data_IF_775537374126
#
_entry.id   IF_775537374126
#
_cell.length_a   1.000
_cell.length_b   1.000
_cell.length_c   1.000
_cell.angle_alpha   90.00
_cell.angle_beta   90.00
_cell.angle_gamma   90.00
#
_symmetry.space_group_name_H-M   'P 1'
#
loop_
_entity.id
_entity.type
_entity.pdbx_description
1 polymer ?
#
# COMPACT_ATOMS: atom_id res chain seq x y z
N UNK A 1 -26.46 12.27 21.74
CA UNK A 1 -25.20 12.16 22.33
C UNK A 1 -24.29 10.81 22.02
N UNK A 2 -23.84 10.99 20.50
CA UNK A 2 -22.69 9.23 20.36
C UNK A 2 -22.05 8.86 22.04
N UNK A 3 -22.03 7.79 22.34
CA UNK A 3 -21.72 6.90 23.14
C UNK A 3 -19.74 7.49 22.82
N UNK A 4 -19.47 7.79 23.95
CA UNK A 4 -17.85 8.61 24.43
C UNK A 4 -16.90 7.07 24.32
N UNK A 5 -17.15 7.09 22.65
CA UNK A 5 -15.37 6.36 22.35
C UNK A 5 -14.36 6.97 22.92
N UNK A 6 -13.79 6.64 24.26
CA UNK A 6 -12.88 7.10 25.03
C UNK A 6 -11.56 6.39 24.35
N UNK A 7 -10.80 7.26 24.01
CA UNK A 7 -9.46 6.68 23.64
C UNK A 7 -8.88 7.55 24.96
N UNK A 8 -8.62 6.67 25.72
CA UNK A 8 -8.19 6.11 26.93
C UNK A 8 -6.62 6.62 27.20
N UNK A 9 -5.85 6.43 25.66
CA UNK A 9 -4.89 7.27 25.31
C UNK A 9 -4.23 8.50 25.68
N UNK A 10 -5.36 9.35 24.89
CA UNK A 10 -5.34 10.69 24.48
C UNK A 10 -5.67 11.42 25.94
N UNK A 11 -6.84 11.02 26.56
CA UNK A 11 -7.67 11.39 27.79
C UNK A 11 -6.48 11.74 29.48
N UNK A 12 -5.18 9.86 29.36
CA UNK A 12 -4.40 10.11 29.95
C UNK A 12 -3.15 10.47 29.95
N UNK A 13 -2.59 11.81 30.12
CA UNK A 13 -1.26 12.14 29.89
C UNK A 13 -0.28 11.27 30.16
N UNK A 14 -0.01 10.06 31.53
CA UNK A 14 0.63 9.11 31.39
C UNK A 14 0.56 8.41 30.76
N UNK A 15 -0.54 7.60 30.66
CA UNK A 15 -0.30 6.70 29.02
C UNK A 15 0.35 7.24 28.04
N UNK A 16 -0.42 8.14 27.68
CA UNK A 16 0.57 8.90 26.15
C UNK A 16 1.77 9.48 26.38
N UNK A 17 2.55 9.78 27.68
CA UNK A 17 3.82 9.63 27.57
C UNK A 17 4.38 8.39 27.61
N UNK A 18 3.88 6.96 28.02
CA UNK A 18 4.62 5.74 28.26
C UNK A 18 4.72 5.56 27.13
N UNK A 19 3.18 5.71 25.84
CA UNK A 19 3.24 5.68 24.76
C UNK A 19 4.57 6.10 23.98
N UNK A 20 5.05 7.57 23.83
CA UNK A 20 5.61 8.30 23.03
C UNK A 20 7.16 7.38 23.80
N UNK A 21 7.01 7.00 24.93
CA UNK A 21 8.50 6.62 25.92
C UNK A 21 8.98 5.29 25.10
N UNK A 22 7.92 4.07 25.33
CA UNK A 22 7.83 2.81 24.39
C UNK A 22 8.27 3.27 22.29
N UNK A 23 8.24 4.43 22.14
CA UNK A 23 8.40 4.31 20.84
C UNK A 23 9.48 4.91 20.88
N UNK A 24 10.17 6.06 21.34
CA UNK A 24 11.53 5.96 21.32
C UNK A 24 11.95 5.31 21.73
N UNK A 25 12.26 4.15 22.86
CA UNK A 25 12.92 2.86 22.63
C UNK A 25 12.81 2.18 21.44
N UNK A 26 11.90 1.62 20.76
CA UNK A 26 11.36 0.87 19.67
C UNK A 26 12.19 1.38 18.29
N UNK A 27 12.65 2.50 18.35
CA UNK A 27 13.35 3.07 17.33
C UNK A 27 15.25 3.14 17.74
N UNK A 28 15.18 3.20 18.70
CA UNK A 28 16.67 3.62 18.70
C UNK A 28 17.36 1.75 20.08
N UNK A 29 16.73 1.57 20.23
CA UNK A 29 16.96 0.34 21.20
C UNK A 29 18.22 -0.62 20.08
N UNK A 30 19.51 -1.11 20.71
CA UNK A 30 19.26 -1.18 22.63
C UNK A 30 19.81 -0.67 23.04
N UNK A 31 20.51 0.70 22.38
CA UNK A 31 21.26 1.47 23.01
C UNK A 31 20.95 2.86 22.96
N UNK A 32 19.80 3.07 24.08
CA UNK A 32 19.34 4.30 24.22
C UNK A 32 18.97 4.86 25.99
N UNK A 33 19.43 6.32 26.03
CA UNK A 33 19.99 6.59 27.35
C UNK A 33 18.79 7.58 27.45
N UNK A 34 18.54 7.67 28.78
CA UNK A 34 17.24 8.39 29.47
C UNK A 34 17.23 9.80 28.89
N UNK A 35 18.66 10.36 29.06
CA UNK A 35 18.83 11.77 28.47
C UNK A 35 18.42 11.81 27.81
N UNK A 36 19.05 11.16 26.21
CA UNK A 36 18.03 11.26 24.76
C UNK A 36 16.82 11.22 24.59
N UNK A 37 15.85 10.54 25.48
CA UNK A 37 14.87 10.49 25.45
C UNK A 37 13.91 11.70 25.97
N UNK A 38 14.65 12.31 27.28
CA UNK A 38 14.11 13.27 27.79
C UNK A 38 14.63 14.27 27.09
N UNK A 39 15.44 14.54 26.35
CA UNK A 39 15.92 16.25 25.58
C UNK A 39 14.69 16.18 24.45
N UNK A 40 14.63 14.94 23.39
CA UNK A 40 13.65 14.35 22.62
C UNK A 40 11.99 14.98 23.16
N UNK A 41 11.59 14.42 23.78
CA UNK A 41 10.44 14.69 24.99
C UNK A 41 10.49 15.76 25.31
N UNK A 42 11.15 16.72 25.64
CA UNK A 42 11.17 18.01 26.53
C UNK A 42 11.19 17.80 27.99
N UNK A 43 10.67 16.87 28.06
CA UNK A 43 10.88 16.48 29.76
C UNK A 43 12.37 16.46 30.26
N UNK A 44 12.20 16.08 32.16
CA UNK A 44 13.31 15.71 33.14
C UNK A 44 13.35 14.37 33.05
N UNK A 45 15.38 14.17 33.23
CA UNK A 45 15.82 12.79 33.20
C UNK A 45 14.93 12.04 34.59
N UNK A 46 14.48 12.96 35.38
CA UNK A 46 14.39 12.37 36.32
C UNK A 46 12.46 11.82 36.04
N UNK A 47 12.24 12.67 35.62
CA UNK A 47 10.56 12.24 35.18
C UNK A 47 10.84 10.90 33.96
N UNK A 48 11.42 10.85 33.36
CA UNK A 48 12.01 9.54 32.09
C UNK A 48 12.31 8.68 33.57
N UNK A 49 13.13 8.84 33.73
CA UNK A 49 13.39 7.32 35.55
C UNK A 49 12.48 7.23 36.33
N UNK A 50 11.37 7.70 36.29
CA UNK A 50 10.21 7.01 36.90
C UNK A 50 9.53 6.70 36.06
N UNK A 51 9.39 6.93 35.06
CA UNK A 51 8.37 6.14 33.91
C UNK A 51 9.28 4.96 33.49
N UNK A 52 10.29 4.87 33.20
CA UNK A 52 11.33 3.50 33.17
C UNK A 52 11.03 2.71 34.37
N UNK A 53 11.43 3.13 35.51
CA UNK A 53 10.90 2.44 36.66
C UNK A 53 9.34 1.50 36.39
N UNK A 54 8.31 2.01 36.48
CA UNK A 54 7.49 1.94 36.24
C UNK A 54 6.93 0.88 35.07
N UNK A 55 7.50 1.24 34.04
CA UNK A 55 7.31 0.09 32.81
C UNK A 55 7.88 -1.08 32.71
N UNK A 56 8.88 -1.02 33.81
CA UNK A 56 9.67 -2.02 33.94
C UNK A 56 8.97 -3.18 34.99
N UNK A 57 8.23 -2.50 35.62
CA UNK A 57 7.50 -3.11 36.69
C UNK A 57 6.00 -3.47 36.04
N UNK A 58 5.23 -3.15 35.26
CA UNK A 58 4.45 -3.46 34.19
C UNK A 58 4.64 -4.54 33.27
N UNK A 59 6.47 -4.51 32.79
CA UNK A 59 6.66 -5.85 32.18
C UNK A 59 6.70 -5.52 30.87
N UNK A 60 6.77 -4.24 30.79
CA UNK A 60 6.70 -3.67 28.85
C UNK A 60 8.50 -3.41 28.53
N UNK A 61 9.21 -3.16 29.71
CA UNK A 61 10.99 -3.09 29.13
C UNK A 61 11.47 -4.59 30.00
N UNK A 62 12.27 -4.38 29.60
CA UNK A 62 13.73 -5.28 30.18
C UNK A 62 14.88 -5.11 30.41
N UNK A 63 15.69 -4.65 31.49
CA UNK A 63 17.05 -3.77 30.80
C UNK A 63 18.11 -5.00 30.57
N UNK A 64 19.09 -5.15 29.76
CA UNK A 64 19.96 -5.78 29.57
C UNK A 64 21.21 -5.72 30.25
N UNK A 65 22.01 -6.53 30.01
CA UNK A 65 23.30 -6.91 30.48
C UNK A 65 24.48 -5.36 30.76
N UNK A 66 24.16 -4.59 29.86
CA UNK A 66 24.73 -3.08 29.94
C UNK A 66 24.33 -2.05 30.67
N UNK A 67 24.89 -0.80 30.85
CA UNK A 67 24.36 0.37 31.35
C UNK A 67 23.77 1.30 30.30
N UNK A 68 22.62 1.89 30.21
CA UNK A 68 21.59 1.78 29.32
C UNK A 68 21.12 1.19 28.00
N UNK A 69 21.09 -0.02 28.71
CA UNK A 69 20.46 -1.39 27.33
C UNK A 69 19.25 -1.98 27.76
N UNK A 70 18.22 -1.57 27.36
CA UNK A 70 16.83 -1.42 27.55
C UNK A 70 16.27 -1.95 26.10
N UNK A 71 15.26 -3.09 26.65
CA UNK A 71 14.26 -3.85 25.36
C UNK A 71 13.54 -3.75 25.56
N UNK A 72 12.60 -3.28 24.42
CA UNK A 72 10.81 -3.78 24.67
C UNK A 72 10.22 -5.15 24.60
N UNK A 73 9.58 -5.54 25.98
CA UNK A 73 8.91 -7.31 25.57
C UNK A 73 8.48 -7.30 25.16
N UNK A 74 7.83 -8.61 24.44
CA UNK A 74 6.52 -8.66 23.31
C UNK A 74 5.55 -7.96 23.61
N UNK A 75 4.97 -8.12 25.17
CA UNK A 75 3.90 -7.37 25.74
C UNK A 75 3.69 -5.87 25.27
N UNK A 76 4.77 -5.29 25.85
CA UNK A 76 5.19 -4.36 25.24
C UNK A 76 4.63 -3.42 23.81
N UNK A 77 5.33 -4.58 22.75
CA UNK A 77 5.09 -4.75 21.42
C UNK A 77 3.57 -4.86 21.10
N UNK A 78 3.12 -5.53 21.60
CA UNK A 78 1.10 -6.03 21.94
C UNK A 78 0.67 -4.55 22.14
N UNK A 79 0.92 -4.25 23.45
CA UNK A 79 0.28 -2.96 24.11
C UNK A 79 0.39 -1.27 22.80
N UNK A 80 1.69 -1.20 22.57
CA UNK A 80 1.64 -0.55 20.99
C UNK A 80 1.12 -0.69 20.06
N UNK A 81 0.57 -2.05 19.77
CA UNK A 81 -0.43 -2.17 18.51
C UNK A 81 -1.46 -2.12 18.79
N UNK A 82 -2.27 -2.25 20.11
CA UNK A 82 -3.37 -1.81 20.59
C UNK A 82 -3.54 -0.31 20.56
N UNK A 83 -3.05 0.35 21.43
CA UNK A 83 -2.64 1.87 21.69
C UNK A 83 -2.83 2.77 19.69
N UNK A 84 -1.86 2.20 19.09
CA UNK A 84 -1.99 2.60 17.47
C UNK A 84 -3.17 2.32 17.09
N UNK A 85 -3.97 1.18 16.91
CA UNK A 85 -5.37 1.10 16.44
C UNK A 85 -6.14 1.83 17.46
N UNK A 86 -6.19 1.85 18.57
CA UNK A 86 -7.29 3.24 19.16
C UNK A 86 -6.61 4.20 18.85
N UNK A 87 -5.79 4.60 18.50
CA UNK A 87 -5.68 5.98 18.13
C UNK A 87 -6.19 6.32 16.27
N UNK A 88 -5.91 5.04 15.68
CA UNK A 88 -6.63 5.03 14.30
C UNK A 88 -8.01 4.94 14.12
N UNK A 89 -8.62 4.56 14.79
CA UNK A 89 -10.23 4.59 15.38
C UNK A 89 -10.50 5.96 15.81
N UNK A 90 -10.04 6.29 16.40
CA UNK A 90 -9.53 8.18 17.03
C UNK A 90 -10.26 9.06 15.94
N UNK A 91 -9.12 8.73 15.10
CA UNK A 91 -8.58 9.83 14.17
C UNK A 91 -9.77 9.34 13.20
N UNK A 92 -10.08 8.09 12.53
CA UNK A 92 -11.27 7.39 11.78
C UNK A 92 -12.87 8.22 12.33
N UNK A 93 -12.83 7.90 13.21
CA UNK A 93 -14.38 8.90 14.70
C UNK A 93 -14.45 10.29 13.82
N UNK A 94 -13.24 11.09 14.13
CA UNK A 94 -13.40 12.31 14.08
C UNK A 94 -13.24 12.76 12.48
N UNK A 95 -13.14 12.18 11.61
CA UNK A 95 -13.03 12.52 10.15
C UNK A 95 -14.39 12.05 9.38
N UNK A 96 -15.33 11.20 10.24
CA UNK A 96 -16.54 10.50 9.93
C UNK A 96 -17.87 11.94 10.56
N UNK A 97 -16.63 12.80 11.93
CA UNK A 97 -18.00 13.61 12.54
C UNK A 97 -17.76 15.08 11.74
N UNK A 98 -16.59 14.99 11.58
CA UNK A 98 -16.33 16.18 10.00
C UNK A 98 -16.44 16.46 8.85
N UNK A 99 -17.14 15.28 8.82
CA UNK A 99 -17.66 14.97 7.09
C UNK A 99 -16.48 15.03 6.27
N UNK A 100 -15.10 14.62 6.88
CA UNK A 100 -14.68 14.57 5.70
C UNK A 100 -14.80 13.09 4.97
N UNK A 101 -15.49 13.20 4.21
CA UNK A 101 -15.82 11.62 3.79
C UNK A 101 -14.78 11.12 2.18
N UNK A 102 -14.24 10.74 2.15
CA UNK A 102 -12.88 9.99 1.22
C UNK A 102 -14.17 9.82 0.03
N UNK A 103 -14.76 10.37 -0.73
CA UNK A 103 -15.08 10.04 -2.12
C UNK A 103 -14.63 8.85 -2.48
N UNK A 104 -15.22 7.80 -3.26
CA UNK A 104 -14.53 7.11 -4.31
C UNK A 104 -15.13 7.39 -5.15
N UNK A 105 -14.02 7.75 -6.37
CA UNK A 105 -14.71 8.40 -7.08
C UNK A 105 -15.11 6.81 -8.43
N UNK A 106 -16.11 7.29 -8.93
CA UNK A 106 -16.84 5.83 -9.64
C UNK A 106 -17.07 6.44 -11.34
N UNK A 107 -17.39 5.49 -12.43
CA UNK A 107 -17.91 6.14 -13.63
C UNK A 107 -19.37 5.76 -13.82
N UNK A 108 -20.50 6.33 -13.84
CA UNK A 108 -21.79 6.06 -14.04
C UNK A 108 -22.14 5.13 -15.33
N UNK A 109 -22.17 3.82 -15.11
CA UNK A 109 -23.05 3.19 -16.41
C UNK A 109 -24.28 3.54 -16.69
N UNK A 110 -24.95 4.41 -15.84
CA UNK A 110 -26.29 4.43 -16.55
C UNK A 110 -26.94 5.77 -15.08
N UNK A 111 -28.12 6.31 -15.72
CA UNK A 111 -27.77 7.93 -15.35
C UNK A 111 -28.90 7.70 -13.42
N UNK A 112 -27.70 8.52 -12.83
CA UNK A 112 -27.55 8.51 -11.47
C UNK A 112 -28.16 9.57 -10.35
N UNK A 113 -29.57 9.76 -9.59
CA UNK A 113 -29.15 11.17 -8.90
C UNK A 113 -28.03 10.71 -7.55
N UNK A 114 -28.50 11.79 -7.20
CA UNK A 114 -27.44 12.63 -5.88
C UNK A 114 -28.48 11.47 -4.29
N UNK A 115 -27.39 10.93 -3.68
CA UNK A 115 -28.48 10.50 -2.75
C UNK A 115 -28.88 8.69 -3.15
N UNK A 116 -28.57 8.53 -4.84
CA UNK A 116 -29.09 7.01 -4.86
C UNK A 116 -27.87 5.97 -4.39
N UNK A 117 -28.16 5.26 -3.72
CA UNK A 117 -27.51 3.90 -3.52
C UNK A 117 -27.06 3.23 -5.04
N UNK A 118 -26.25 3.19 -5.04
CA UNK A 118 -25.60 2.49 -6.09
C UNK A 118 -24.29 0.94 -5.99
N UNK A 119 -23.99 0.05 -6.58
CA UNK A 119 -23.47 -1.40 -6.81
C UNK A 119 -22.14 -0.52 -7.31
N UNK A 120 -21.22 -1.17 -6.83
CA UNK A 120 -19.53 -1.25 -7.37
C UNK A 120 -18.68 -2.28 -8.09
N UNK A 121 -18.46 -1.96 -8.93
CA UNK A 121 -17.54 -3.65 -9.82
C UNK A 121 -16.45 -2.41 -10.21
N UNK A 122 -15.03 -3.25 -10.28
CA UNK A 122 -13.80 -2.85 -11.04
C UNK A 122 -14.07 -3.81 -12.26
N UNK A 123 -13.69 -2.81 -13.43
CA UNK A 123 -13.57 -3.50 -14.81
C UNK A 123 -12.13 -2.62 -15.49
N UNK A 124 -11.24 -3.33 -15.85
CA UNK A 124 -10.09 -2.71 -16.31
C UNK A 124 -9.55 -1.51 -15.86
N UNK A 125 -9.03 -2.06 -14.20
CA UNK A 125 -8.56 -1.55 -13.15
C UNK A 125 -9.22 -0.08 -12.55
N UNK A 126 -10.98 0.13 -13.17
CA UNK A 126 -11.10 1.44 -12.60
C UNK A 126 -12.45 1.27 -12.27
N UNK A 127 -13.44 1.77 -11.43
CA UNK A 127 -14.37 1.44 -10.78
C UNK A 127 -15.59 2.18 -11.19
N UNK A 128 -16.70 1.49 -11.59
CA UNK A 128 -17.94 1.67 -12.47
C UNK A 128 -19.29 1.33 -11.49
N UNK A 129 -19.90 2.31 -11.69
CA UNK A 129 -21.64 2.06 -10.69
C UNK A 129 -22.18 0.84 -11.52
N UNK A 130 -22.73 0.09 -10.70
CA UNK A 130 -23.81 -1.07 -11.69
C UNK A 130 -25.16 -0.25 -10.36
N UNK A 131 -25.94 -1.48 -10.96
CA UNK A 131 -27.33 -1.83 -9.96
C UNK A 131 -27.09 -2.35 -8.53
N UNK A 132 -27.62 -1.81 -7.65
CA UNK A 132 -26.64 -2.44 -6.37
C UNK A 132 -27.44 -3.89 -6.02
N UNK A 133 -28.39 -4.31 -6.86
CA UNK A 133 -28.87 -5.70 -6.68
C UNK A 133 -28.34 -6.77 -8.09
N UNK A 134 -27.63 -5.84 -9.02
CA UNK A 134 -26.53 -7.02 -9.69
C UNK A 134 -25.92 -7.94 -8.81
N UNK A 135 -26.33 -9.76 -9.73
CA UNK A 135 -25.34 -10.83 -9.08
C UNK A 135 -24.04 -10.47 -8.79
N UNK A 136 -23.34 -10.35 -8.48
CA UNK A 136 -21.58 -10.04 -7.52
C UNK A 136 -21.22 -9.07 -7.19
N UNK A 137 -22.37 -8.14 -7.05
CA UNK A 137 -22.46 -6.99 -6.51
C UNK A 137 -22.30 -6.73 -5.39
N UNK A 138 -20.66 -6.89 -4.52
CA UNK A 138 -20.56 -6.94 -2.93
C UNK A 138 -20.25 -5.82 -2.28
N UNK A 139 -20.05 -4.56 -2.85
CA UNK A 139 -19.88 -3.24 -3.02
C UNK A 139 -21.02 -2.31 -3.11
N UNK A 140 -21.65 -1.40 -2.49
CA UNK A 140 -22.45 -0.12 -2.46
C UNK A 140 -22.25 0.26 -1.88
N UNK A 141 -22.71 1.96 -2.27
CA UNK A 141 -22.21 3.76 -1.54
C UNK A 141 -22.96 4.40 -2.38
N UNK A 142 -23.31 5.67 -2.53
CA UNK A 142 -24.31 6.82 -2.28
C UNK A 142 -23.69 8.06 -2.94
N UNK A 143 -24.39 7.58 -3.90
CA UNK A 143 -23.84 9.07 -5.16
C UNK A 143 -23.89 10.42 -4.47
N UNK A 144 -22.68 11.36 -4.76
CA UNK A 144 -22.82 12.53 -3.48
C UNK A 144 -23.14 13.51 -5.01
N UNK A 145 -23.64 13.11 -6.12
CA UNK A 145 -24.18 13.95 -7.38
C UNK A 145 -24.43 13.78 -8.03
N UNK A 146 -25.78 13.81 -9.04
CA UNK A 146 -26.17 12.97 -9.79
C UNK A 146 -25.04 13.51 -11.35
N UNK A 147 -25.24 12.35 -11.99
CA UNK A 147 -24.30 12.01 -13.24
C UNK A 147 -24.73 11.22 -14.62
N UNK A 148 -24.31 11.84 -15.78
CA UNK A 148 -25.06 11.02 -16.91
C UNK A 148 -24.16 9.90 -16.82
N UNK A 149 -24.51 9.18 -17.64
CA UNK A 149 -24.01 7.70 -18.49
C UNK A 149 -22.85 8.25 -18.97
N UNK A 150 -21.90 7.41 -18.37
CA UNK A 150 -20.42 7.71 -19.07
C UNK A 150 -19.15 8.92 -17.75
N UNK A 151 -20.35 9.77 -17.24
CA UNK A 151 -19.92 10.89 -16.34
C UNK A 151 -19.18 9.64 -14.94
N UNK A 152 -18.11 10.97 -14.57
CA UNK A 152 -17.31 10.56 -13.36
C UNK A 152 -18.65 11.06 -12.03
N UNK A 153 -18.40 10.39 -10.49
CA UNK A 153 -19.32 11.15 -9.25
C UNK A 153 -18.17 10.51 -8.74
N UNK A 154 -18.59 11.04 -7.29
CA UNK A 154 -18.23 10.83 -5.94
C UNK A 154 -18.76 9.70 -4.86
N UNK A 155 -18.88 8.72 -4.39
CA UNK A 155 -19.07 7.93 -3.62
C UNK A 155 -19.14 8.34 -2.60
N UNK A 156 -20.19 7.94 -1.57
CA UNK A 156 -19.84 8.05 0.19
C UNK A 156 -20.20 7.07 0.39
N UNK A 157 -20.34 6.58 1.93
CA UNK A 157 -20.96 5.75 3.07
C UNK A 157 -20.81 4.05 2.13
N UNK A 158 -19.33 3.84 1.75
CA UNK A 158 -19.48 2.43 1.02
C UNK A 158 -19.62 1.23 2.42
N UNK A 159 -20.18 0.19 1.69
CA UNK A 159 -20.35 -0.91 2.41
C UNK A 159 -19.80 -2.03 1.62
N UNK A 160 -19.57 -3.05 1.99
CA UNK A 160 -18.65 -4.52 1.67
C UNK A 160 -17.70 -4.15 0.95
N UNK A 161 -16.88 -5.01 0.42
CA UNK A 161 -16.23 -4.88 -0.12
C UNK A 161 -16.13 -5.67 -1.71
N UNK A 162 -15.60 -4.52 -2.47
CA UNK A 162 -15.04 -5.16 -3.96
C UNK A 162 -14.05 -6.50 -4.12
N UNK A 163 -14.25 -7.43 -4.16
CA UNK A 163 -13.49 -8.65 -4.37
C UNK A 163 -12.70 -8.68 -5.94
N UNK A 164 -11.80 -7.99 -5.87
CA UNK A 164 -10.60 -7.78 -6.38
C UNK A 164 -9.60 -9.11 -6.71
N UNK A 165 -9.78 -9.83 -7.93
CA UNK A 165 -8.93 -10.85 -7.89
C UNK A 165 -7.51 -9.72 -8.48
N UNK A 166 -6.37 -9.88 -7.81
CA UNK A 166 -4.89 -9.01 -8.17
C UNK A 166 -4.70 -9.62 -9.51
N UNK A 167 -4.15 -8.66 -10.49
CA UNK A 167 -3.64 -9.03 -11.77
C UNK A 167 -2.02 -9.79 -11.67
N UNK A 168 -1.50 -10.55 -12.45
CA UNK A 168 -0.48 -11.16 -12.77
C UNK A 168 1.13 -10.24 -13.10
N UNK A 169 2.12 -10.32 -12.74
CA UNK A 169 3.31 -9.80 -13.54
C UNK A 169 4.30 -10.37 -13.96
N UNK A 170 4.99 -10.20 -15.24
CA UNK A 170 5.62 -11.40 -16.00
C UNK A 170 6.53 -9.92 -16.21
N UNK A 171 7.84 -10.20 -15.60
CA UNK A 171 9.05 -9.04 -15.83
C UNK A 171 9.89 -10.08 -16.61
N UNK A 172 10.14 -9.33 -18.15
CA UNK A 172 11.27 -9.68 -18.49
C UNK A 172 12.17 -8.81 -18.99
N UNK A 173 13.86 -9.74 -18.50
CA UNK A 173 14.69 -9.41 -18.16
C UNK A 173 15.44 -9.02 -19.36
N UNK A 174 15.47 -7.80 -19.97
CA UNK A 174 16.58 -7.67 -20.94
C UNK A 174 18.12 -7.70 -20.55
N UNK A 175 19.23 -7.97 -21.71
CA UNK A 175 20.47 -7.25 -22.00
C UNK A 175 20.60 -6.13 -21.85
N UNK A 176 21.72 -5.64 -21.06
CA UNK A 176 22.05 -4.11 -20.43
C UNK A 176 22.52 -3.94 -22.59
N UNK A 177 22.99 -2.66 -22.91
CA UNK A 177 23.64 -1.94 -23.73
C UNK A 177 25.03 -2.49 -23.92
N UNK A 178 25.90 -2.65 -22.66
CA UNK A 178 27.27 -3.79 -22.54
C UNK A 178 27.26 -4.71 -23.11
N UNK A 179 26.00 -5.42 -22.96
CA UNK A 179 25.99 -6.94 -23.02
C UNK A 179 25.11 -6.97 -24.53
N UNK A 180 25.34 -6.33 -25.28
CA UNK A 180 24.32 -6.38 -27.02
C UNK A 180 23.59 -5.66 -27.26
N UNK A 181 22.64 -5.21 -25.95
CA UNK A 181 21.36 -4.43 -26.21
C UNK A 181 20.28 -5.61 -26.73
N UNK A 182 19.30 -4.60 -27.32
CA UNK A 182 18.10 -5.86 -28.33
C UNK A 182 18.63 -6.38 -29.03
N UNK A 183 20.13 -6.52 -29.64
CA UNK A 183 20.35 -7.21 -30.79
C UNK A 183 20.89 -8.57 -29.82
N UNK A 184 21.27 -8.81 -29.18
CA UNK A 184 21.32 -10.29 -27.76
C UNK A 184 19.97 -10.47 -27.03
N UNK A 185 18.90 -10.07 -27.60
CA UNK A 185 17.90 -10.40 -27.33
C UNK A 185 16.96 -11.81 -28.05
N UNK A 186 16.29 -12.96 -27.33
CA UNK A 186 15.90 -13.70 -28.28
C UNK A 186 14.36 -12.81 -28.03
N UNK A 187 14.21 -12.36 -29.32
CA UNK A 187 12.55 -11.96 -29.96
C UNK A 187 11.75 -12.68 -30.03
N UNK A 188 11.75 -14.05 -30.51
CA UNK A 188 10.29 -15.44 -30.73
C UNK A 188 10.50 -15.31 -29.19
N UNK A 189 11.44 -15.81 -27.76
CA UNK A 189 10.88 -16.02 -26.68
C UNK A 189 10.43 -14.72 -26.14
N UNK A 190 10.73 -13.53 -26.45
CA UNK A 190 9.68 -12.73 -25.93
C UNK A 190 8.37 -12.78 -26.23
N UNK A 191 8.16 -13.01 -27.43
CA UNK A 191 6.88 -13.32 -28.35
C UNK A 191 5.97 -14.44 -27.45
N UNK A 192 6.64 -15.10 -27.81
CA UNK A 192 6.16 -16.55 -27.09
C UNK A 192 5.52 -16.16 -25.60
N UNK A 193 6.56 -15.57 -24.96
CA UNK A 193 6.06 -15.65 -23.52
C UNK A 193 4.93 -14.34 -23.17
N UNK A 194 5.20 -13.07 -23.92
CA UNK A 194 4.08 -12.36 -23.94
C UNK A 194 2.62 -12.95 -24.94
N UNK A 195 2.46 -13.87 -25.71
CA UNK A 195 1.35 -14.80 -26.03
C UNK A 195 0.58 -15.33 -25.02
N UNK A 196 1.52 -16.67 -24.29
CA UNK A 196 1.24 -17.30 -23.59
C UNK A 196 0.89 -16.70 -22.13
N UNK A 197 1.40 -15.55 -21.82
CA UNK A 197 0.82 -14.34 -20.90
C UNK A 197 -0.39 -13.85 -20.98
N UNK A 198 -0.59 -13.23 -21.96
CA UNK A 198 -1.72 -12.76 -22.63
C UNK A 198 -2.26 -11.21 -21.54
N UNK A 199 -1.25 -10.02 -21.75
CA UNK A 199 -1.50 -9.44 -20.78
C UNK A 199 -2.38 -8.01 -21.31
N UNK A 200 -3.07 -7.46 -20.15
CA UNK A 200 -3.84 -6.62 -20.51
C UNK A 200 -3.31 -5.29 -20.44
N UNK A 201 -1.77 -5.00 -20.20
CA UNK A 201 -0.54 -3.76 -20.26
C UNK A 201 0.29 -4.47 -20.20
N UNK A 202 1.38 -3.60 -21.26
CA UNK A 202 2.45 -4.01 -21.74
C UNK A 202 3.09 -2.78 -21.09
N UNK A 203 4.60 -2.90 -20.43
CA UNK A 203 5.17 -1.82 -19.97
C UNK A 203 6.71 -1.65 -20.13
N UNK A 204 7.38 -1.03 -20.90
CA UNK A 204 8.63 -1.17 -21.02
C UNK A 204 9.52 0.24 -20.33
N UNK A 205 10.87 -0.19 -19.66
CA UNK A 205 11.61 0.40 -18.80
C UNK A 205 13.07 0.54 -19.96
N UNK A 206 13.15 1.58 -20.33
CA UNK A 206 14.40 2.01 -21.29
C UNK A 206 14.58 1.60 -22.64
N UNK A 207 15.42 2.55 -22.84
CA UNK A 207 15.63 2.23 -24.33
C UNK A 207 15.86 0.65 -25.27
N UNK A 208 16.19 0.06 -24.40
CA UNK A 208 16.50 -1.37 -24.88
C UNK A 208 15.14 -2.08 -25.24
N UNK A 209 14.27 -1.92 -23.98
CA UNK A 209 12.95 -2.14 -23.96
C UNK A 209 12.28 -1.79 -25.19
N UNK A 210 11.98 -0.90 -25.18
CA UNK A 210 11.58 -0.31 -26.30
C UNK A 210 11.91 -0.57 -27.89
N UNK A 211 13.41 -0.46 -27.93
CA UNK A 211 14.02 -0.95 -29.17
C UNK A 211 13.43 -2.45 -29.21
N UNK A 212 12.95 -3.48 -28.35
CA UNK A 212 12.66 -4.83 -28.55
C UNK A 212 10.91 -4.58 -28.85
N UNK A 213 10.06 -3.89 -28.07
CA UNK A 213 8.80 -3.82 -28.95
C UNK A 213 8.66 -3.50 -30.04
N UNK A 214 9.95 -2.14 -30.40
CA UNK A 214 9.45 -2.09 -31.93
C UNK A 214 9.92 -3.15 -33.19
N UNK A 215 10.60 -4.36 -33.10
CA UNK A 215 10.66 -5.45 -33.58
C UNK A 215 9.84 -6.66 -33.74
N UNK A 216 8.93 -6.44 -32.09
CA UNK A 216 7.74 -7.24 -32.16
C UNK A 216 6.76 -6.25 -32.72
N UNK A 217 6.47 -5.31 -32.67
CA UNK A 217 5.55 -4.31 -33.40
C UNK A 217 4.58 -4.21 -33.00
N UNK A 218 5.08 -4.51 -31.48
CA UNK A 218 3.91 -3.92 -30.25
C UNK A 218 3.93 -2.44 -29.74
N UNK A 219 2.88 -1.74 -28.83
CA UNK A 219 2.79 -0.65 -28.16
C UNK A 219 3.24 -0.98 -26.73
N UNK A 220 3.52 -0.04 -26.71
CA UNK A 220 3.75 -0.06 -24.84
C UNK A 220 2.42 0.84 -24.51
N UNK A 221 1.90 0.67 -23.47
CA UNK A 221 0.56 1.22 -22.61
C UNK A 221 1.24 1.81 -21.55
N UNK A 222 2.67 1.60 -20.93
CA UNK A 222 3.16 2.59 -19.58
C UNK A 222 4.89 2.16 -19.89
N UNK A 223 5.38 3.73 -20.27
CA UNK A 223 6.53 3.89 -20.36
C UNK A 223 7.19 4.97 -19.46
N UNK A 224 6.64 5.71 -18.72
CA UNK A 224 7.07 6.76 -17.50
C UNK A 224 6.63 6.12 -16.22
N UNK A 225 7.32 5.97 -15.04
CA UNK A 225 6.66 6.36 -13.85
C UNK A 225 6.30 4.62 -13.72
N UNK A 226 7.24 3.48 -14.53
CA UNK A 226 6.61 2.38 -14.62
C UNK A 226 6.56 1.20 -13.62
N UNK A 227 7.53 1.33 -12.45
CA UNK A 227 7.52 0.78 -11.22
C UNK A 227 6.46 0.27 -10.30
N UNK A 228 5.84 1.95 -10.13
CA UNK A 228 4.83 2.11 -9.27
C UNK A 228 3.39 2.00 -9.87
N UNK A 229 3.59 2.28 -11.24
CA UNK A 229 2.54 2.03 -12.38
C UNK A 229 1.75 0.81 -12.56
N UNK A 230 2.66 -0.29 -13.17
CA UNK A 230 2.93 -1.75 -13.12
C UNK A 230 1.98 -2.13 -11.81
N UNK A 231 2.38 -2.13 -10.36
CA UNK A 231 2.30 -2.35 -9.43
C UNK A 231 0.73 -2.22 -9.07
N UNK A 232 0.38 -0.88 -8.91
CA UNK A 232 -0.76 -0.15 -9.04
C UNK A 232 -2.21 -1.23 -9.97
N UNK A 233 -1.56 -0.86 -11.20
CA UNK A 233 -2.25 -1.69 -12.49
C UNK A 233 -2.86 -2.95 -11.99
N UNK A 234 -1.32 -3.81 -11.42
CA UNK A 234 -1.98 -4.76 -10.92
C UNK A 234 -2.54 -5.12 -9.52
N UNK A 235 -2.97 -4.24 -8.60
CA UNK A 235 -3.29 -4.02 -7.72
C UNK A 235 -4.79 -3.96 -7.94
N UNK A 236 -4.72 -3.27 -9.52
CA UNK A 236 -6.18 -3.29 -9.74
C UNK A 236 -6.95 -4.33 -10.73
N UNK A 237 -5.90 -5.45 -11.03
CA UNK A 237 -6.48 -7.01 -11.38
C UNK A 237 -6.34 -6.62 -12.99
N UNK A 238 -5.19 -5.80 -13.64
CA UNK A 238 -4.71 -5.64 -14.60
C UNK A 238 -3.01 -7.05 -14.82
N UNK A 239 -3.09 -7.87 -15.39
CA UNK A 239 -1.92 -8.42 -15.98
C UNK A 239 -1.04 -7.66 -17.11
N UNK A 240 0.34 -7.41 -16.33
CA UNK A 240 1.10 -6.73 -16.62
C UNK A 240 2.52 -7.36 -17.09
N UNK A 241 2.62 -7.11 -18.39
CA UNK A 241 3.57 -7.71 -18.87
C UNK A 241 4.76 -6.05 -19.29
N UNK A 242 6.47 -6.60 -18.88
CA UNK A 242 7.22 -5.60 -18.49
C UNK A 242 8.56 -5.67 -19.12
N UNK A 243 8.96 -5.57 -19.65
CA UNK A 243 10.16 -5.62 -20.13
C UNK A 243 11.51 -4.07 -19.69
N UNK A 244 11.91 -5.13 -19.17
CA UNK A 244 13.43 -4.25 -18.41
C UNK A 244 14.23 -4.50 -18.30
N UNK A 245 15.89 -3.48 -18.20
CA UNK A 245 16.45 -3.87 -18.30
C UNK A 245 17.56 -4.45 -17.27
N UNK A 246 18.32 -5.12 -17.26
CA UNK A 246 19.15 -5.89 -16.30
C UNK A 246 18.83 -5.14 -14.84
N UNK A 247 19.50 -4.43 -14.35
CA UNK A 247 19.64 -3.18 -12.80
C UNK A 247 18.25 -2.92 -12.69
N UNK A 248 17.43 -2.66 -13.51
CA UNK A 248 16.03 -2.17 -13.76
C UNK A 248 15.11 -3.08 -12.61
N UNK A 249 15.42 -4.28 -12.79
CA UNK A 249 14.86 -5.53 -12.14
C UNK A 249 14.42 -4.96 -10.33
N UNK A 250 15.69 -5.11 -10.18
CA UNK A 250 15.19 -5.10 -8.78
C UNK A 250 14.68 -3.45 -8.02
N UNK A 251 14.41 -2.80 -8.61
CA UNK A 251 13.70 -1.70 -8.33
C UNK A 251 12.29 -1.82 -8.41
N UNK A 252 11.57 -2.47 -9.56
CA UNK A 252 10.43 -2.71 -10.00
C UNK A 252 10.01 -4.07 -8.89
N UNK A 253 10.35 -5.01 -8.71
CA UNK A 253 10.50 -5.91 -7.84
C UNK A 253 10.37 -5.25 -5.99
N UNK A 254 11.01 -4.45 -5.74
CA UNK A 254 10.80 -3.63 -4.84
C UNK A 254 9.85 -2.83 -4.75
N UNK A 255 9.15 -2.13 -5.39
CA UNK A 255 8.02 -1.44 -5.74
C UNK A 255 6.79 -2.53 -5.18
N UNK A 256 7.03 -3.40 -6.04
CA UNK A 256 6.20 -4.61 -5.89
C UNK A 256 5.87 -5.20 -4.88
N UNK A 257 6.69 -5.34 -3.73
CA UNK A 257 7.23 -5.89 -2.70
C UNK A 257 6.83 -4.38 -1.77
N UNK A 258 7.11 -3.33 -1.83
CA UNK A 258 6.03 -1.88 -0.69
C UNK A 258 5.09 -2.11 -0.75
N UNK A 259 3.93 -2.74 -2.42
CA UNK A 259 3.00 -2.85 -2.08
C UNK A 259 2.16 -3.57 -1.79
N UNK A 260 2.92 -4.83 -1.98
CA UNK A 260 2.28 -6.14 -1.30
C UNK A 260 2.00 -5.91 0.21
N UNK A 261 3.14 -5.64 0.96
CA UNK A 261 3.48 -5.23 2.36
C UNK A 261 2.41 -4.83 3.01
N UNK A 262 1.36 -3.43 2.04
CA UNK A 262 0.82 -2.53 2.21
C UNK A 262 -0.72 -3.24 1.99
N UNK A 263 -0.61 -4.16 1.26
CA UNK A 263 -2.13 -5.05 0.89
C UNK A 263 -2.46 -5.78 1.87
N UNK A 264 -3.80 -6.40 1.51
CA UNK A 264 -4.42 -7.35 2.19
C UNK A 264 -4.10 -8.75 1.38
N UNK A 265 -3.83 -8.44 0.22
CA UNK A 265 -3.68 -9.50 -1.27
C UNK A 265 -2.37 -9.30 -1.78
N UNK A 266 -1.10 -9.93 -2.14
CA UNK A 266 -0.25 -9.71 -2.36
C UNK A 266 -0.19 -10.40 -3.82
N UNK A 267 0.23 -9.66 -5.25
CA UNK A 267 0.60 -9.50 -6.04
C UNK A 267 1.37 -10.26 -6.37
N UNK A 268 1.00 -10.86 -7.36
CA UNK A 268 2.48 -12.31 -7.68
C UNK A 268 2.97 -11.72 -9.32
N UNK A 269 4.37 -11.88 -9.20
CA UNK A 269 5.03 -11.66 -10.12
C UNK A 269 5.75 -13.05 -10.59
N UNK A 270 6.36 -12.91 -11.53
CA UNK A 270 7.68 -13.87 -12.23
C UNK A 270 8.47 -13.11 -13.01
N UNK A 271 9.68 -13.68 -12.76
CA UNK A 271 11.28 -13.04 -13.70
C UNK A 271 11.71 -13.97 -14.65
N UNK A 272 11.23 -13.86 -15.56
CA UNK A 272 12.64 -14.60 -17.02
C UNK A 272 13.48 -13.93 -17.65
N UNK A 273 14.21 -14.36 -18.30
CA UNK A 273 15.56 -13.70 -18.96
C UNK A 273 15.11 -14.00 -20.53
N UNK A 274 15.43 -12.91 -21.11
CA UNK A 274 15.25 -12.84 -22.86
C UNK A 274 16.85 -12.78 -23.17
N UNK A 275 17.75 -13.11 -22.79
CA UNK A 275 19.22 -13.11 -23.09
C UNK A 275 19.01 -15.05 -24.56
N UNK A 276 19.70 -14.55 -25.39
CA UNK A 276 19.95 -15.64 -26.61
C UNK A 276 21.18 -16.12 -25.30
N UNK A 277 20.90 -18.00 -25.50
CA UNK A 277 22.03 -18.25 -24.69
C UNK A 277 23.50 -17.86 -25.29
#
# INVERSE_FOLDING_TARGET
LPKKNQNLLLQNKGEFTKFQILLEIMHNQPHIKQKDIADSMGITIQAISKYFKKLTKEGLLEAGSGRADYHLTPKAKGKLHDDLKSLERYVTSIKSEMKIERALPAIATQPIKEGQTVGLIIKEGVTYTVDPNNPGTEAKGIAMADAAVGEDLGLRNLQGKIKLKQGKILIVKLPSIRQGGSRSVDIKKVQTLCEEFKPDRIAVMGAVGRAVLNKLELKADIEFGISRAVAIAASRGLNVFVLVVGKMTNRMTQEIENVNIKSATCISYEVRDAKTP
#
